data_IF_662184109260
#
_entry.id   IF_662184109260
#
_cell.length_a   1.000
_cell.length_b   1.000
_cell.length_c   1.000
_cell.angle_alpha   90.00
_cell.angle_beta   90.00
_cell.angle_gamma   90.00
#
_symmetry.space_group_name_H-M   'P 1'
#
loop_
_entity.id
_entity.type
_entity.pdbx_description
1 polymer ?
#
# COMPACT_ATOMS: atom_id res chain seq x y z
N UNK A 1 -11.12 -14.77 16.78
CA UNK A 1 -10.68 -15.32 15.15
C UNK A 1 -9.40 -16.20 15.71
N UNK A 2 -9.60 -17.61 14.64
CA UNK A 2 -8.91 -18.40 15.35
C UNK A 2 -7.25 -18.01 14.96
N UNK A 3 -6.25 -18.63 14.58
CA UNK A 3 -4.96 -18.62 15.06
C UNK A 3 -4.90 -18.79 13.18
N UNK A 4 -5.07 -19.85 13.05
CA UNK A 4 -5.31 -20.27 11.61
C UNK A 4 -5.85 -19.50 10.58
N UNK A 5 -6.99 -19.18 10.67
CA UNK A 5 -7.26 -17.90 9.75
C UNK A 5 -6.49 -16.52 9.85
N UNK A 6 -5.81 -16.12 10.62
CA UNK A 6 -4.73 -15.18 10.88
C UNK A 6 -3.44 -15.14 10.07
N UNK A 7 -3.10 -15.93 9.92
CA UNK A 7 -1.90 -16.72 9.56
C UNK A 7 -1.96 -17.20 8.19
N UNK A 8 -3.70 -17.47 7.63
CA UNK A 8 -3.88 -17.60 6.22
C UNK A 8 -4.12 -16.69 5.95
N UNK A 9 -4.45 -14.87 6.22
CA UNK A 9 -4.32 -13.92 5.70
C UNK A 9 -2.85 -13.14 5.81
N UNK A 10 -2.38 -13.33 6.46
CA UNK A 10 -0.92 -12.98 6.27
C UNK A 10 -0.01 -13.50 5.44
N UNK A 11 -0.31 -15.09 5.18
CA UNK A 11 0.38 -15.17 3.70
C UNK A 11 0.28 -14.78 2.47
N UNK A 12 -1.41 -14.61 2.51
CA UNK A 12 -2.31 -14.09 1.34
C UNK A 12 -1.48 -12.60 1.38
N UNK A 13 -1.40 -11.39 1.98
CA UNK A 13 -0.92 -10.44 2.00
C UNK A 13 0.35 -10.41 1.96
N UNK A 14 1.37 -11.31 1.90
CA UNK A 14 3.05 -11.45 1.44
C UNK A 14 2.69 -11.90 0.18
N UNK A 15 1.89 -12.86 -0.18
CA UNK A 15 1.48 -13.26 -1.76
C UNK A 15 1.37 -12.12 -2.61
N UNK A 16 0.79 -10.87 -2.09
CA UNK A 16 -0.07 -9.58 -2.67
C UNK A 16 1.24 -8.81 -3.39
N UNK A 17 0.79 -8.38 -4.59
CA UNK A 17 1.44 -7.14 -5.19
C UNK A 17 0.85 -5.82 -4.70
N UNK A 18 0.33 -5.73 -4.02
CA UNK A 18 -0.83 -4.61 -3.86
C UNK A 18 -2.00 -5.02 -3.15
N UNK A 19 -2.24 -4.27 -2.12
CA UNK A 19 -3.24 -4.56 -1.10
C UNK A 19 -3.91 -3.13 -1.24
N UNK A 20 -5.59 -2.91 -1.07
CA UNK A 20 -5.81 -1.33 -1.18
C UNK A 20 -7.20 -2.02 0.16
N UNK A 21 -7.20 -0.76 1.15
CA UNK A 21 -8.01 -0.93 2.23
C UNK A 21 -8.09 0.33 3.13
N UNK A 22 -8.94 0.67 4.00
CA UNK A 22 -9.32 1.41 4.94
C UNK A 22 -8.60 1.81 5.66
N UNK A 23 -7.85 2.82 6.37
CA UNK A 23 -7.66 3.38 7.60
C UNK A 23 -8.34 2.79 8.75
N UNK A 24 -8.04 2.25 9.73
CA UNK A 24 -8.26 1.24 10.67
C UNK A 24 -8.40 -0.09 10.40
N UNK A 25 -8.61 -0.75 9.12
CA UNK A 25 -8.91 -2.09 8.79
C UNK A 25 -8.00 -2.69 9.13
N UNK A 26 -7.37 -3.26 10.29
CA UNK A 26 -6.01 -3.77 10.88
C UNK A 26 -5.18 -3.96 9.26
N UNK A 27 -5.03 -1.95 8.91
CA UNK A 27 -3.60 -2.32 7.60
C UNK A 27 -2.19 -2.55 7.81
N UNK A 28 -1.88 -2.25 9.43
CA UNK A 28 -0.42 -3.02 9.50
C UNK A 28 0.17 -3.88 8.84
N UNK A 29 -0.42 -5.17 9.46
CA UNK A 29 -0.04 -6.54 8.65
C UNK A 29 -0.10 -6.51 6.96
N UNK A 30 -1.44 -6.38 6.43
CA UNK A 30 -1.12 -5.78 5.24
C UNK A 30 0.06 -4.95 4.39
N UNK A 31 0.62 -3.49 4.87
CA UNK A 31 1.35 -2.89 4.69
C UNK A 31 2.81 -3.37 5.11
N UNK A 32 2.82 -4.18 5.59
CA UNK A 32 4.29 -4.86 6.09
C UNK A 32 4.93 -5.84 4.76
N UNK A 33 3.65 -6.59 4.96
CA UNK A 33 3.57 -7.54 4.28
C UNK A 33 3.74 -7.74 2.43
N UNK A 34 2.36 -7.13 1.96
CA UNK A 34 2.66 -6.68 0.62
C UNK A 34 3.20 -6.11 -0.35
N UNK A 35 3.53 -6.02 -1.47
CA UNK A 35 4.64 -5.10 -1.77
C UNK A 35 4.38 -3.94 -1.54
N UNK A 36 3.09 -3.32 -2.22
CA UNK A 36 2.33 -2.29 -2.23
C UNK A 36 1.57 -2.01 -1.52
N UNK A 37 0.73 -0.96 -1.27
CA UNK A 37 -0.55 -0.69 -0.56
C UNK A 37 -1.57 0.33 -1.32
N UNK A 38 -2.54 0.48 -1.07
CA UNK A 38 -3.46 2.16 -1.20
C UNK A 38 -4.44 2.02 -0.01
N UNK A 39 -4.32 3.18 0.70
CA UNK A 39 -4.70 2.87 1.87
C UNK A 39 -6.10 4.98 1.82
N UNK A 40 -7.29 4.10 1.51
CA UNK A 40 -8.61 4.86 1.77
C UNK A 40 -8.25 5.74 3.49
N UNK A 41 -8.04 7.07 3.67
CA UNK A 41 -8.23 7.80 4.29
C UNK A 41 -9.08 8.66 5.11
N UNK A 42 -10.00 8.12 6.24
CA UNK A 42 -11.34 8.99 6.60
C UNK A 42 -10.57 9.96 6.84
N UNK A 43 -11.17 11.56 7.29
CA UNK A 43 -11.01 12.92 7.59
C UNK A 43 -10.94 12.55 9.06
N UNK A 44 -11.10 12.00 10.31
CA UNK A 44 -11.10 11.77 11.37
C UNK A 44 -9.69 11.41 11.44
N UNK A 45 -9.62 10.29 10.60
CA UNK A 45 -8.08 9.75 10.76
C UNK A 45 -7.04 10.63 10.32
N UNK A 46 -7.17 11.55 9.69
CA UNK A 46 -5.78 12.07 9.29
C UNK A 46 -4.26 12.81 10.17
N UNK A 47 -5.01 12.70 11.54
CA UNK A 47 -4.31 13.05 13.16
C UNK A 47 -3.24 11.57 12.99
N UNK A 48 -4.17 10.66 12.88
CA UNK A 48 -3.23 9.40 13.25
C UNK A 48 -2.91 8.54 11.65
N UNK A 49 -2.68 9.07 10.64
CA UNK A 49 -2.27 8.41 9.20
C UNK A 49 -1.30 8.25 9.27
N UNK A 50 -0.44 7.59 9.92
CA UNK A 50 1.15 6.77 9.92
C UNK A 50 0.62 5.70 11.00
N UNK A 51 -0.11 5.55 11.93
CA UNK A 51 -0.99 4.40 12.66
C UNK A 51 -0.33 3.04 12.11
N UNK A 52 -1.63 2.97 10.67
CA UNK A 52 -1.44 1.50 10.11
C UNK A 52 -0.59 1.06 8.79
N UNK A 53 0.44 2.30 9.20
CA UNK A 53 1.73 2.02 8.22
C UNK A 53 3.20 1.17 8.57
N UNK A 54 3.02 0.27 8.11
CA UNK A 54 4.54 -0.46 8.71
C UNK A 54 5.37 -0.46 7.00
N UNK A 55 6.30 0.02 7.44
CA UNK A 55 7.46 0.42 6.58
C UNK A 55 8.03 -0.68 6.00
N UNK A 56 8.24 -1.27 4.58
CA UNK A 56 8.56 -2.79 4.13
C UNK A 56 9.80 -2.20 3.62
N UNK A 57 10.18 -0.84 2.85
CA UNK A 57 11.31 -0.73 2.08
C UNK A 57 11.55 0.57 2.72
N UNK A 58 13.63 0.84 2.44
CA UNK A 58 13.83 1.47 3.25
C UNK A 58 14.52 2.44 2.48
N UNK A 59 13.97 2.72 0.95
CA UNK A 59 14.27 3.91 0.32
C UNK A 59 13.11 4.03 -0.36
N UNK A 60 13.20 4.99 -1.51
CA UNK A 60 12.46 5.51 -2.71
C UNK A 60 10.83 4.68 -2.81
N UNK A 61 11.88 3.55 -3.15
CA UNK A 61 10.35 2.19 -3.54
C UNK A 61 9.21 2.25 -2.79
N UNK A 62 9.48 2.82 -1.47
CA UNK A 62 8.30 2.68 -0.22
C UNK A 62 7.18 4.17 -0.48
N UNK A 63 7.77 5.17 -1.33
CA UNK A 63 6.94 6.07 -1.52
C UNK A 63 6.52 5.90 -2.70
N UNK A 64 6.96 5.17 -4.04
CA UNK A 64 6.22 5.01 -5.19
C UNK A 64 5.34 3.79 -4.65
N UNK A 65 5.46 2.50 -3.51
CA UNK A 65 4.29 1.61 -3.53
C UNK A 65 3.15 2.20 -2.37
N UNK A 66 3.34 3.07 -1.31
CA UNK A 66 2.31 3.41 -0.85
C UNK A 66 1.77 5.19 -1.35
N UNK A 67 -0.11 4.55 -0.99
CA UNK A 67 -0.67 5.58 -1.28
C UNK A 67 -1.37 5.97 -0.75
N UNK A 68 -2.00 7.48 -0.34
CA UNK A 68 -3.07 7.62 0.56
C UNK A 68 -4.10 7.78 -0.74
N UNK A 69 -5.34 8.06 -0.25
CA UNK A 69 -6.57 8.31 -1.21
C UNK A 69 -7.62 9.15 0.23
N UNK A 70 -8.35 9.71 -0.25
CA UNK A 70 -9.13 10.54 0.41
C UNK A 70 -10.32 9.70 0.49
N UNK A 71 -11.63 9.33 1.91
CA UNK A 71 -12.37 8.87 1.59
C UNK A 71 -13.69 9.01 0.42
N UNK A 72 -13.53 10.03 -0.13
CA UNK A 72 -14.37 10.27 -1.27
C UNK A 72 -13.90 10.13 -2.53
N UNK A 73 -13.06 9.31 -2.61
CA UNK A 73 -12.24 9.06 -3.89
C UNK A 73 -13.14 7.64 -4.27
N UNK A 74 -13.61 8.66 -5.76
CA UNK A 74 -13.81 7.24 -6.76
C UNK A 74 -13.61 5.80 -6.64
N UNK A 75 -14.56 4.51 -6.89
CA UNK A 75 -13.67 3.67 -7.06
C UNK A 75 -12.90 3.59 -8.60
N UNK A 76 -13.35 4.53 -9.18
CA UNK A 76 -12.27 4.90 -10.61
C UNK A 76 -11.04 5.41 -10.45
N UNK A 77 -10.98 6.49 -9.40
CA UNK A 77 -9.57 7.05 -8.79
C UNK A 77 -8.76 5.92 -8.01
N UNK A 78 -9.35 5.16 -7.30
CA UNK A 78 -8.97 4.00 -6.65
C UNK A 78 -8.03 2.84 -7.53
N UNK A 79 -9.24 2.57 -8.79
CA UNK A 79 -8.38 2.00 -9.80
C UNK A 79 -7.31 2.49 -10.48
N UNK A 80 -7.37 3.59 -10.85
CA UNK A 80 -6.57 4.54 -11.93
C UNK A 80 -5.12 4.33 -11.17
N UNK A 81 -4.98 5.08 -9.40
CA UNK A 81 -3.88 4.46 -8.94
C UNK A 81 -3.12 3.20 -8.56
N UNK A 82 -3.95 2.31 -8.51
CA UNK A 82 -3.74 0.80 -8.25
C UNK A 82 -2.92 0.33 -10.59
N UNK A 83 -3.80 1.26 -10.95
CA UNK A 83 -3.21 0.27 -12.24
C UNK A 83 -1.87 0.99 -12.89
N UNK A 84 -1.58 2.61 -12.08
CA UNK A 84 -0.74 3.69 -12.61
C UNK A 84 0.45 3.01 -11.29
N UNK A 85 0.38 2.94 -10.59
CA UNK A 85 1.07 1.68 -9.86
C UNK A 85 2.22 0.07 -10.84
N UNK A 86 1.79 -0.33 -11.41
CA UNK A 86 2.17 -1.43 -12.58
C UNK A 86 2.43 -0.86 -13.49
N UNK A 87 1.98 0.21 -14.13
CA UNK A 87 2.34 0.90 -15.60
C UNK A 87 3.26 1.43 -15.87
N UNK A 88 3.70 2.33 -14.28
CA UNK A 88 4.33 3.29 -13.92
C UNK A 88 5.58 2.81 -13.40
N UNK A 89 5.74 1.41 -13.26
CA UNK A 89 6.64 0.64 -12.44
C UNK A 89 7.94 0.42 -13.23
N UNK A 90 8.26 0.44 -14.53
CA UNK A 90 9.28 0.38 -15.68
C UNK A 90 9.60 1.99 -15.35
N UNK A 91 9.05 2.87 -15.21
CA UNK A 91 9.74 4.18 -15.35
C UNK A 91 10.39 4.62 -14.09
N UNK A 92 9.93 3.94 -12.90
CA UNK A 92 10.17 4.08 -11.68
C UNK A 92 11.70 3.14 -11.45
N UNK A 93 11.43 2.41 -11.99
CA UNK A 93 12.61 1.38 -11.68
C UNK A 93 13.85 1.68 -12.58
N UNK A 94 13.72 2.14 -14.00
CA UNK A 94 14.62 2.95 -14.63
C UNK A 94 15.41 4.14 -14.24
N UNK A 95 14.54 4.79 -13.83
CA UNK A 95 15.31 6.30 -13.47
C UNK A 95 15.62 6.48 -11.63
N UNK A 96 15.01 5.48 -10.64
CA UNK A 96 15.29 5.53 -9.26
C UNK A 96 16.29 3.99 -8.72
N UNK A 97 16.38 3.61 -9.79
CA UNK A 97 16.98 2.15 -9.36
C UNK A 97 18.55 1.47 -10.20
N UNK A 98 18.28 2.12 -11.55
CA UNK A 98 19.15 1.89 -12.53
C UNK A 98 20.61 2.83 -12.75
N UNK A 99 19.25 4.15 -13.40
CA UNK A 99 20.29 5.56 -13.25
C UNK A 99 20.63 6.42 -12.26
N UNK A 100 21.24 6.41 -11.35
CA UNK A 100 21.24 6.61 -10.05
C UNK A 100 22.90 6.58 -10.33
N UNK A 101 23.25 7.23 -11.28
CA UNK A 101 24.65 7.99 -11.60
C UNK A 101 24.68 9.29 -11.51
#
# INVERSE_FOLDING_TARGET
>A
MDKDTELRWCAAYAESQLVIGVHGSNMLLPTALSAGCIEILPYDRYGNIVQDVATRYRDVMQLFLYRFLDEFASPGTVARHAVSMFKDFPVYYRNNRVNIH
#
